data_IF_238976516635
#
_entry.id   IF_238976516635
#
_cell.length_a   1.000
_cell.length_b   1.000
_cell.length_c   1.000
_cell.angle_alpha   90.00
_cell.angle_beta   90.00
_cell.angle_gamma   90.00
#
_symmetry.space_group_name_H-M   'P 1'
#
loop_
_entity.id
_entity.type
_entity.pdbx_description
1 polymer ?
#
# COMPACT_ATOMS: atom_id res chain seq x y z
N UNK A 1 -8.69 15.06 9.38
CA UNK A 1 -7.87 14.38 9.19
C UNK A 1 -7.22 15.34 8.49
N UNK A 2 -6.43 15.97 8.25
CA UNK A 2 -5.45 16.22 6.78
C UNK A 2 -4.73 15.83 5.89
N UNK A 3 -4.24 14.85 6.18
CA UNK A 3 -3.06 13.52 5.54
C UNK A 3 -3.40 12.03 6.08
N UNK A 4 -2.91 11.26 5.32
CA UNK A 4 -2.73 9.95 5.54
C UNK A 4 -1.10 9.66 5.23
N UNK A 5 -0.73 9.23 5.69
CA UNK A 5 0.74 8.54 5.75
C UNK A 5 1.08 7.33 4.98
N UNK A 6 0.79 6.84 3.74
CA UNK A 6 0.68 5.34 2.70
C UNK A 6 2.23 4.64 3.15
N UNK A 7 3.23 5.35 3.48
CA UNK A 7 4.49 5.12 3.68
C UNK A 7 4.51 4.11 4.84
N UNK A 8 3.61 4.33 5.84
CA UNK A 8 3.31 4.05 7.23
C UNK A 8 1.95 3.36 7.94
N UNK A 9 2.15 2.27 6.95
CA UNK A 9 0.90 1.10 7.11
C UNK A 9 0.95 0.20 8.24
N UNK A 10 0.47 -0.08 8.67
CA UNK A 10 0.69 -1.27 10.17
C UNK A 10 -0.03 -2.41 9.64
N UNK A 11 0.11 -3.12 9.78
CA UNK A 11 -0.46 -4.49 9.75
C UNK A 11 -1.28 -5.30 10.97
N UNK A 12 -2.08 -4.57 11.31
CA UNK A 12 -2.73 -4.69 13.27
C UNK A 12 -3.37 -6.21 12.81
N UNK A 13 -4.05 -6.85 11.68
CA UNK A 13 -4.51 -8.20 11.53
C UNK A 13 -3.47 -8.90 10.90
N UNK A 14 -2.35 -8.55 10.87
CA UNK A 14 -1.20 -9.99 10.64
C UNK A 14 -2.33 -10.20 8.95
N UNK A 15 -2.45 -9.51 8.22
CA UNK A 15 -3.05 -9.78 7.01
C UNK A 15 -1.78 -9.73 5.95
N UNK A 16 -1.05 -9.07 5.94
CA UNK A 16 0.29 -8.77 4.84
C UNK A 16 0.62 -10.92 4.94
N UNK A 17 1.03 -10.35 3.61
CA UNK A 17 1.54 -11.76 2.73
C UNK A 17 2.73 -11.24 2.41
N UNK A 18 3.82 -10.64 2.79
CA UNK A 18 5.11 -10.06 2.77
C UNK A 18 5.33 -9.77 4.39
N UNK A 19 6.55 -10.29 3.99
CA UNK A 19 7.77 -9.27 5.58
C UNK A 19 7.47 -8.21 5.82
N UNK A 20 6.77 -7.77 7.07
CA UNK A 20 7.29 -6.38 7.31
C UNK A 20 8.82 -5.87 7.89
N UNK A 21 8.69 -4.44 7.58
CA UNK A 21 10.32 -3.59 7.58
C UNK A 21 9.90 -3.22 8.75
N UNK A 22 10.14 -2.96 10.11
CA UNK A 22 9.99 -2.23 11.03
C UNK A 22 8.73 -2.33 11.61
N UNK A 23 7.97 -3.23 11.71
CA UNK A 23 6.54 -3.43 11.92
C UNK A 23 5.67 -2.84 11.24
N UNK A 24 5.95 -2.66 9.44
CA UNK A 24 4.99 -1.65 8.77
C UNK A 24 5.00 -2.55 7.36
N UNK A 25 4.37 -2.24 6.88
CA UNK A 25 4.02 -2.89 5.39
C UNK A 25 4.65 -1.76 4.52
N UNK A 26 5.87 -2.05 3.62
CA UNK A 26 6.26 -1.54 2.80
C UNK A 26 6.42 -1.79 1.37
N UNK A 27 6.10 -1.00 0.52
CA UNK A 27 5.95 -1.09 -1.23
C UNK A 27 7.69 -1.94 -1.12
N UNK A 28 7.37 -2.56 -2.56
CA UNK A 28 8.58 -2.89 -2.81
C UNK A 28 9.34 -1.09 -3.42
N UNK A 29 10.56 -1.13 -4.16
CA UNK A 29 11.70 -0.08 -4.36
C UNK A 29 10.58 0.82 -5.41
N UNK A 30 9.15 0.54 -5.75
CA UNK A 30 8.72 1.55 -6.36
C UNK A 30 7.70 1.65 -5.87
N UNK A 31 7.45 3.40 -5.91
CA UNK A 31 6.11 4.30 -4.93
C UNK A 31 4.85 3.68 -5.25
N UNK A 32 3.99 3.72 -4.27
CA UNK A 32 2.29 3.92 -4.86
C UNK A 32 1.81 4.36 -6.15
N UNK A 33 1.59 3.43 -7.01
CA UNK A 33 1.26 3.99 -8.53
C UNK A 33 -0.73 4.71 -8.73
N UNK A 34 -1.20 4.15 -7.92
CA UNK A 34 -2.54 4.44 -7.72
C UNK A 34 -3.35 4.73 -6.71
N UNK A 35 -4.22 5.40 -6.28
CA UNK A 35 -4.96 5.75 -5.45
C UNK A 35 -6.36 5.90 -5.56
N UNK A 36 -7.36 5.66 -5.41
CA UNK A 36 -8.70 5.70 -5.87
C UNK A 36 -9.83 5.59 -4.78
N UNK A 37 -11.31 6.15 -4.52
CA UNK A 37 -12.04 5.71 -3.82
C UNK A 37 -12.69 4.60 -4.40
N UNK A 38 -13.07 3.70 -3.28
CA UNK A 38 -14.16 2.99 -3.47
C UNK A 38 -15.53 2.44 -3.37
N UNK A 39 -15.51 3.45 -1.95
CA UNK A 39 -16.52 3.64 -1.44
C UNK A 39 -16.85 4.88 -0.29
N UNK A 40 -18.19 4.35 0.42
CA UNK A 40 -17.76 5.94 1.15
C UNK A 40 -16.72 5.96 2.68
N UNK A 41 -15.96 4.90 3.07
CA UNK A 41 -15.19 4.55 3.56
C UNK A 41 -13.67 4.10 3.44
N UNK A 42 -13.57 4.05 2.54
CA UNK A 42 -12.34 2.95 1.97
C UNK A 42 -11.72 3.50 0.47
N UNK A 43 -10.67 3.32 0.56
CA UNK A 43 -9.67 4.02 -0.43
C UNK A 43 -8.88 2.50 -1.33
N UNK A 44 -8.76 2.55 -2.19
CA UNK A 44 -7.88 1.39 -3.09
C UNK A 44 -6.08 2.12 -2.93
N UNK A 45 -5.37 1.40 -2.60
CA UNK A 45 -3.87 1.44 -3.04
C UNK A 45 -2.92 0.70 -3.82
N UNK A 46 -2.69 0.80 -5.15
CA UNK A 46 -2.57 0.20 -6.04
C UNK A 46 -0.51 0.65 -6.18
N UNK A 47 0.09 -0.73 -6.39
CA UNK A 47 1.34 -1.07 -6.68
C UNK A 47 1.51 -1.94 -7.98
N UNK A 48 1.84 -1.29 -9.07
CA UNK A 48 1.83 -1.70 -10.50
C UNK A 48 3.53 -2.15 -10.86
N UNK A 49 3.87 -3.54 -10.45
CA UNK A 49 5.63 -3.83 -10.45
C UNK A 49 5.83 -4.20 -12.08
N UNK A 50 5.15 -4.20 -12.88
CA UNK A 50 5.16 -4.67 -14.27
C UNK A 50 6.51 -3.91 -14.75
N UNK A 51 6.79 -2.94 -14.49
CA UNK A 51 7.87 -2.24 -15.13
C UNK A 51 9.35 -2.68 -15.58
N UNK A 52 9.61 -2.85 -16.30
CA UNK A 52 11.32 -3.40 -16.77
C UNK A 52 12.41 -2.99 -15.76
N UNK A 53 12.84 -3.45 -14.79
CA UNK A 53 13.91 -3.28 -13.93
C UNK A 53 13.09 -2.62 -12.24
N UNK A 54 12.36 -2.97 -12.23
CA UNK A 54 11.55 -2.99 -10.96
C UNK A 54 12.51 -3.20 -9.87
N UNK A 55 12.58 -2.86 -8.43
CA UNK A 55 13.72 -3.34 -7.92
C UNK A 55 12.71 -4.09 -6.41
N UNK A 56 12.28 -5.38 -6.66
CA UNK A 56 11.72 -5.93 -5.35
C UNK A 56 12.61 -6.06 -4.14
N UNK A 57 11.39 -6.39 -3.56
CA UNK A 57 11.93 -7.17 -2.28
C UNK A 57 12.76 -7.81 -2.10
N UNK A 58 12.65 -9.02 -3.17
CA UNK A 58 13.97 -10.14 -3.14
C UNK A 58 14.51 -10.16 -4.28
N UNK A 59 16.04 -10.45 -3.99
CA UNK A 59 16.70 -10.67 -5.36
C UNK A 59 16.56 -11.22 -5.86
N UNK A 60 16.60 -10.77 -7.41
CA UNK A 60 16.36 -11.57 -8.68
C UNK A 60 14.66 -12.23 -8.84
N UNK A 61 13.70 -11.24 -8.29
CA UNK A 61 12.87 -11.80 -8.27
C UNK A 61 11.70 -10.50 -8.59
N UNK A 62 10.97 -10.72 -9.34
CA UNK A 62 10.13 -9.33 -9.48
C UNK A 62 8.61 -9.35 -8.39
N UNK A 63 8.85 -8.00 -7.52
CA UNK A 63 7.56 -8.32 -6.86
C UNK A 63 5.77 -8.67 -7.24
N UNK A 64 5.34 -8.92 -6.75
CA UNK A 64 3.82 -8.82 -7.56
C UNK A 64 3.01 -7.47 -7.56
N UNK A 65 2.52 -7.39 -7.98
CA UNK A 65 1.14 -6.53 -8.09
C UNK A 65 0.53 -6.73 -7.07
N UNK A 66 0.12 -5.50 -6.40
CA UNK A 66 -0.43 -5.24 -5.70
C UNK A 66 -1.52 -3.87 -4.74
N UNK A 67 -2.71 -4.93 -4.70
CA UNK A 67 -3.65 -3.94 -4.46
C UNK A 67 -4.30 -4.09 -2.59
N UNK A 68 -4.12 -2.74 -2.33
CA UNK A 68 -4.10 -2.85 -0.73
C UNK A 68 -5.70 -1.89 -0.57
N UNK A 69 -6.59 -2.93 0.12
CA UNK A 69 -7.90 -1.85 0.60
C UNK A 69 -7.48 -0.72 1.75
N UNK A 70 -8.07 0.37 2.25
CA UNK A 70 -7.53 0.64 3.47
C UNK A 70 -9.08 1.30 4.06
N UNK A 71 -9.44 1.12 5.01
CA UNK A 71 -10.49 2.16 5.57
C UNK A 71 -9.97 3.36 6.00
N UNK A 72 -10.32 4.25 5.97
CA UNK A 72 -10.16 5.75 5.92
C UNK A 72 -11.50 6.83 5.82
N UNK A 73 -12.52 6.22 6.63
CA UNK A 73 -13.75 6.99 7.05
C UNK A 73 -13.56 8.34 7.53
N UNK A 74 -12.68 8.61 8.24
CA UNK A 74 -12.80 9.71 9.56
C UNK A 74 -11.62 10.30 8.62
N UNK A 75 -10.75 10.32 7.19
CA UNK A 75 -10.13 11.23 6.41
C UNK A 75 -11.30 12.05 5.41
N UNK A 76 -12.18 10.96 4.77
CA UNK A 76 -12.96 11.45 3.77
C UNK A 76 -13.81 12.00 4.28
N UNK A 77 -14.21 12.12 5.37
CA UNK A 77 -15.98 12.67 5.90
C UNK A 77 -15.26 13.72 6.32
N UNK A 78 -13.80 14.22 6.85
CA UNK A 78 -13.01 15.26 7.74
C UNK A 78 -13.41 16.86 6.20
N UNK A 79 -13.69 17.75 6.53
CA UNK A 79 -13.62 18.83 5.93
C UNK A 79 -12.75 19.76 6.03
#
# INVERSE_FOLDING_TARGET
>A
ISYIDLLNIKDRNKISKKPLVNDKFVFPFETIEGVDIVDDSHIVVENDNNFPYSSSREPNKTDDNEFILLEVKDFLKSK
#
